data_IF_359636049765
#
_entry.id   IF_359636049765
#
_cell.length_a   1.000
_cell.length_b   1.000
_cell.length_c   1.000
_cell.angle_alpha   90.00
_cell.angle_beta   90.00
_cell.angle_gamma   90.00
#
_symmetry.space_group_name_H-M   'P 1'
#
loop_
_entity.id
_entity.type
_entity.pdbx_description
1 polymer ?
#
# COMPACT_ATOMS: atom_id res chain seq x y z
N UNK A 1 3.07 31.71 22.29
CA UNK A 1 1.99 30.27 21.94
C UNK A 1 2.23 29.51 21.47
N UNK A 2 2.04 28.54 21.43
CA UNK A 2 2.62 27.21 20.48
C UNK A 2 1.36 27.27 19.68
N UNK A 3 1.53 26.91 17.97
CA UNK A 3 0.23 26.69 17.31
C UNK A 3 0.26 24.69 16.85
N UNK A 4 -0.34 24.21 17.57
CA UNK A 4 -0.78 22.71 17.33
C UNK A 4 -1.90 22.83 15.83
N UNK A 5 -0.98 21.84 15.02
CA UNK A 5 -1.68 22.01 13.87
C UNK A 5 -2.07 19.90 13.71
N UNK A 6 -3.61 20.43 13.66
CA UNK A 6 -3.49 18.49 13.44
C UNK A 6 -4.54 18.19 12.34
N UNK A 7 -4.13 16.85 11.85
CA UNK A 7 -4.93 16.48 10.54
C UNK A 7 -5.27 14.65 11.17
N UNK A 8 -6.43 14.00 10.68
CA UNK A 8 -6.92 13.02 10.28
C UNK A 8 -6.61 12.84 9.53
N UNK A 9 -6.24 11.45 8.95
CA UNK A 9 -6.27 11.17 7.71
C UNK A 9 -6.35 9.24 7.49
N UNK A 10 -7.47 9.01 6.52
CA UNK A 10 -7.50 7.46 5.96
C UNK A 10 -6.48 6.85 5.86
N UNK A 11 -5.84 6.07 5.64
CA UNK A 11 -4.77 5.61 4.64
C UNK A 11 -5.10 3.98 4.26
N UNK A 12 -5.03 3.86 2.96
CA UNK A 12 -5.14 2.24 2.50
C UNK A 12 -3.88 1.73 1.77
N UNK A 13 -3.36 0.62 2.35
CA UNK A 13 -2.26 0.05 1.21
C UNK A 13 -3.22 -0.46 0.54
N UNK A 14 -2.63 -0.63 -0.93
CA UNK A 14 -2.90 -1.94 -2.22
C UNK A 14 -3.44 -2.94 -1.66
N UNK A 15 -4.30 -3.95 -2.06
CA UNK A 15 -4.82 -4.92 -2.27
C UNK A 15 -3.44 -5.90 -3.70
N UNK A 16 -3.33 -7.36 -2.66
CA UNK A 16 -2.22 -7.69 -3.38
C UNK A 16 -3.11 -8.35 -4.50
N UNK A 17 -2.74 -8.44 -5.79
CA UNK A 17 -3.23 -9.00 -6.88
C UNK A 17 -3.64 -11.01 -6.84
N UNK A 18 -4.36 -11.37 -7.18
CA UNK A 18 -5.13 -12.44 -7.19
C UNK A 18 -4.14 -13.29 -8.40
N UNK A 19 -3.86 -14.48 -8.11
CA UNK A 19 -3.15 -15.51 -8.63
C UNK A 19 -4.54 -15.70 -9.82
N UNK A 20 -3.64 -16.40 -11.22
CA UNK A 20 -4.02 -16.59 -11.91
C UNK A 20 -4.68 -18.02 -11.89
N UNK A 21 -5.61 -18.89 -12.13
CA UNK A 21 -5.94 -19.82 -12.19
C UNK A 21 -6.22 -20.46 -13.75
N UNK A 22 -5.13 -21.31 -14.47
CA UNK A 22 -5.35 -21.60 -15.68
C UNK A 22 -4.44 -22.69 -15.87
N UNK A 23 -4.59 -23.67 -17.19
CA UNK A 23 -4.20 -24.81 -17.80
C UNK A 23 -3.90 -24.46 -19.03
N UNK A 24 -2.11 -24.79 -19.54
CA UNK A 24 -1.91 -25.00 -20.59
C UNK A 24 -2.51 -25.61 -21.60
N UNK A 25 -3.25 -24.83 -22.35
CA UNK A 25 -3.79 -26.01 -23.71
C UNK A 25 -3.04 -25.35 -25.06
N UNK A 26 -2.26 -26.36 -25.98
CA UNK A 26 -1.55 -26.25 -27.06
C UNK A 26 -2.30 -27.40 -27.78
N UNK A 27 -2.44 -27.45 -28.84
CA UNK A 27 -3.27 -28.17 -30.22
C UNK A 27 -3.04 -29.51 -29.97
N UNK A 28 -1.66 -30.31 -29.64
CA UNK A 28 -1.22 -31.53 -29.57
C UNK A 28 -1.43 -31.65 -28.21
N UNK A 29 -1.34 -31.12 -27.09
CA UNK A 29 -1.42 -31.25 -25.99
C UNK A 29 -2.64 -31.59 -25.61
N UNK A 30 -3.14 -32.85 -24.83
CA UNK A 30 -4.61 -33.22 -24.36
C UNK A 30 -4.55 -32.59 -22.79
N UNK A 31 -3.55 -32.91 -22.26
CA UNK A 31 -3.70 -32.17 -20.78
C UNK A 31 -2.17 -31.48 -20.54
N UNK A 32 -2.28 -29.98 -20.70
CA UNK A 32 -1.30 -29.14 -20.16
C UNK A 32 -1.24 -28.90 -18.74
N UNK A 33 0.13 -28.59 -18.22
CA UNK A 33 0.26 -28.22 -16.95
C UNK A 33 -0.30 -27.01 -16.36
N UNK A 34 -0.32 -26.83 -15.34
CA UNK A 34 -1.29 -25.29 -14.32
C UNK A 34 -0.02 -24.08 -15.29
N UNK A 35 -0.24 -23.22 -15.63
CA UNK A 35 0.60 -22.33 -16.30
C UNK A 35 -0.42 -21.05 -16.19
N UNK A 36 -1.07 -20.58 -14.56
CA UNK A 36 -1.49 -19.63 -14.11
C UNK A 36 0.07 -18.55 -13.68
N UNK A 37 -0.01 -17.54 -13.74
CA UNK A 37 0.57 -16.38 -12.62
C UNK A 37 0.54 -15.92 -11.71
N UNK A 38 1.34 -15.48 -10.79
CA UNK A 38 0.87 -14.86 -9.68
C UNK A 38 0.76 -13.05 -9.74
N UNK A 39 -0.17 -12.78 -8.79
CA UNK A 39 -0.61 -11.71 -9.15
C UNK A 39 0.50 -11.04 -8.63
N UNK A 40 0.18 -8.98 -8.95
CA UNK A 40 1.35 -8.41 -7.94
C UNK A 40 0.51 -8.13 -6.96
N UNK A 41 2.44 -7.94 -6.05
CA UNK A 41 1.89 -7.28 -4.59
C UNK A 41 1.10 -5.50 -4.84
N UNK A 42 0.40 -5.82 -3.48
CA UNK A 42 -0.24 -3.80 -3.64
C UNK A 42 0.70 -3.14 -3.18
N UNK A 43 0.61 -2.11 -3.52
CA UNK A 43 1.31 -0.63 -2.67
C UNK A 43 1.36 -0.19 -1.26
N UNK A 44 2.47 -0.24 -0.83
CA UNK A 44 2.54 0.80 0.13
C UNK A 44 2.59 1.83 0.40
N UNK A 45 1.71 2.51 1.89
CA UNK A 45 1.73 3.94 2.34
C UNK A 45 2.58 4.64 3.24
N UNK A 46 3.33 5.78 2.59
CA UNK A 46 4.43 6.10 3.34
C UNK A 46 4.15 7.37 3.79
N UNK A 47 4.42 7.89 4.99
CA UNK A 47 4.78 9.74 4.87
C UNK A 47 6.08 9.70 4.89
N UNK A 48 6.48 11.15 3.77
CA UNK A 48 7.82 11.67 3.84
C UNK A 48 7.86 13.11 4.53
N UNK A 49 8.63 13.52 5.18
CA UNK A 49 9.02 14.81 5.72
C UNK A 49 9.39 15.30 4.72
N UNK A 50 8.47 16.89 4.26
CA UNK A 50 8.92 17.54 3.38
C UNK A 50 9.14 19.30 3.82
N UNK A 51 10.37 20.08 3.75
CA UNK A 51 10.84 21.04 3.99
C UNK A 51 10.16 22.24 3.47
N UNK A 52 9.50 21.69 2.31
CA UNK A 52 8.66 23.04 2.02
C UNK A 52 7.40 22.88 2.73
N UNK A 53 6.57 22.16 3.29
CA UNK A 53 5.39 22.02 4.18
C UNK A 53 5.40 22.97 5.67
N UNK A 54 4.91 23.54 6.19
CA UNK A 54 4.62 24.59 7.07
C UNK A 54 3.66 23.70 7.78
N UNK A 55 2.28 23.64 7.21
CA UNK A 55 1.11 23.06 7.48
C UNK A 55 0.43 21.79 7.43
N UNK A 56 -0.73 21.67 8.31
CA UNK A 56 -1.30 20.00 7.59
C UNK A 56 -2.53 20.87 7.58
N UNK A 57 -3.14 22.02 7.11
CA UNK A 57 -4.35 22.18 6.51
C UNK A 57 -4.88 21.58 5.43
N UNK A 58 -4.08 21.14 3.88
CA UNK A 58 -4.54 20.26 3.20
C UNK A 58 -4.91 19.07 2.80
N UNK A 59 -4.44 18.62 4.25
CA UNK A 59 -5.67 17.40 4.40
C UNK A 59 -6.62 17.05 5.42
N UNK A 60 -7.21 18.68 5.33
CA UNK A 60 -8.79 18.26 5.47
C UNK A 60 -9.60 18.54 4.70
N UNK A 61 -8.73 18.80 3.44
CA UNK A 61 -9.41 19.31 1.99
C UNK A 61 -9.39 17.53 1.19
N UNK A 62 -8.15 16.79 1.38
CA UNK A 62 -7.87 14.95 0.89
C UNK A 62 -7.69 14.40 2.05
N UNK A 63 -8.68 13.88 3.17
CA UNK A 63 -8.51 13.27 4.08
C UNK A 63 -8.26 11.75 3.52
N UNK A 64 -7.96 11.12 2.60
CA UNK A 64 -8.41 9.96 2.03
C UNK A 64 -7.19 9.67 1.18
N UNK A 65 -6.38 8.45 1.49
CA UNK A 65 -4.97 8.25 0.64
C UNK A 65 -4.91 6.32 0.19
N UNK A 66 -5.11 6.32 -0.98
CA UNK A 66 -4.81 4.41 -0.94
C UNK A 66 -4.25 4.39 -2.20
N UNK A 67 -3.30 3.79 -1.97
CA UNK A 67 -2.08 3.14 -2.43
C UNK A 67 -2.80 2.54 -4.04
N UNK A 68 -2.24 1.89 -4.91
CA UNK A 68 -2.67 0.91 -5.83
C UNK A 68 -2.61 -0.78 -5.60
N UNK A 69 -3.64 -0.83 -6.08
CA UNK A 69 -3.73 -2.85 -6.09
C UNK A 69 -2.88 -3.41 -6.68
N UNK A 70 -2.30 -4.39 -6.62
CA UNK A 70 -1.24 -5.14 -7.58
C UNK A 70 -2.42 -5.90 -8.20
N UNK A 71 -2.24 -6.75 -9.50
CA UNK A 71 -2.92 -6.36 -11.12
C UNK A 71 -2.97 -8.35 -10.88
N UNK A 72 -3.88 -9.13 -11.31
CA UNK A 72 -4.14 -10.42 -10.91
C UNK A 72 -3.11 -10.77 -12.33
N UNK A 73 -2.46 -12.24 -11.78
CA UNK A 73 -2.31 -13.02 -12.40
C UNK A 73 -2.97 -13.20 -13.76
N UNK A 74 -2.14 -13.83 -15.08
CA UNK A 74 -2.67 -14.12 -16.78
C UNK A 74 -1.91 -15.61 -16.32
N UNK A 75 -3.14 -16.19 -17.64
CA UNK A 75 -2.56 -17.07 -18.15
C UNK A 75 -0.93 -17.19 -18.88
N UNK A 76 -0.52 -18.37 -19.25
CA UNK A 76 0.85 -18.58 -19.93
C UNK A 76 2.06 -17.97 -19.25
N UNK A 77 1.62 -18.33 -17.06
CA UNK A 77 2.66 -17.63 -16.43
C UNK A 77 3.08 -16.14 -16.49
N UNK A 78 2.08 -15.56 -16.96
CA UNK A 78 1.81 -13.85 -16.79
C UNK A 78 1.51 -13.52 -15.25
N UNK A 79 2.74 -12.86 -14.99
CA UNK A 79 2.98 -12.67 -13.53
C UNK A 79 2.45 -10.80 -13.44
N UNK A 80 1.13 -10.54 -12.78
CA UNK A 80 0.67 -9.49 -12.49
C UNK A 80 1.49 -8.37 -12.04
N UNK A 81 1.58 -6.78 -12.35
CA UNK A 81 2.11 -6.18 -11.69
C UNK A 81 1.98 -5.31 -10.41
N UNK A 82 3.07 -5.22 -9.65
CA UNK A 82 2.94 -4.66 -8.33
C UNK A 82 1.89 -3.71 -8.47
N UNK A 83 1.24 -3.01 -7.55
CA UNK A 83 0.93 -1.73 -7.72
C UNK A 83 2.00 -0.90 -6.75
N UNK A 84 1.69 0.33 -7.69
CA UNK A 84 2.57 1.34 -6.72
C UNK A 84 2.45 1.98 -5.48
N UNK A 85 4.07 2.22 -4.79
CA UNK A 85 3.51 2.96 -3.62
C UNK A 85 3.33 4.47 -3.11
N UNK A 86 2.23 4.69 -2.54
CA UNK A 86 2.14 6.35 -2.49
C UNK A 86 3.03 6.91 -1.56
N UNK A 87 3.56 8.19 -1.62
CA UNK A 87 3.94 9.22 -0.80
C UNK A 87 3.40 10.38 -0.41
N UNK A 88 2.70 10.26 0.70
CA UNK A 88 2.20 11.79 1.18
C UNK A 88 3.14 12.41 2.44
N UNK A 89 3.13 13.27 1.58
CA UNK A 89 4.24 14.79 2.16
C UNK A 89 3.73 14.97 3.55
N UNK A 90 4.20 15.21 4.25
CA UNK A 90 4.29 15.68 5.84
C UNK A 90 5.25 17.42 5.82
N UNK A 91 4.42 18.26 6.69
CA UNK A 91 5.55 19.23 7.31
C UNK A 91 6.93 18.56 8.48
N UNK A 92 8.07 18.61 8.34
CA UNK A 92 9.10 18.19 9.38
C UNK A 92 8.57 18.21 10.86
N UNK A 93 8.50 17.54 11.79
CA UNK A 93 7.91 17.54 12.70
C UNK A 93 7.23 16.79 13.54
N UNK A 94 6.20 16.22 12.28
CA UNK A 94 4.84 16.03 12.07
C UNK A 94 5.06 14.00 13.10
N UNK A 95 4.39 14.69 14.32
CA UNK A 95 3.93 12.77 14.54
C UNK A 95 3.04 12.69 14.69
N UNK A 96 2.88 10.83 13.75
CA UNK A 96 1.84 10.00 13.60
C UNK A 96 1.68 8.90 14.73
N UNK A 97 0.42 8.98 14.91
CA UNK A 97 -0.43 8.16 15.60
C UNK A 97 -1.39 7.55 15.22
N UNK A 98 -1.41 5.78 15.33
CA UNK A 98 -2.28 5.66 14.97
C UNK A 98 -3.71 5.77 15.88
N UNK A 99 -4.71 6.03 15.21
CA UNK A 99 -5.65 6.82 16.33
C UNK A 99 -6.63 5.44 16.64
N UNK A 100 -6.65 4.43 16.01
CA UNK A 100 -7.62 3.12 16.98
C UNK A 100 -6.78 2.55 18.01
N UNK A 101 -5.55 2.61 18.33
CA UNK A 101 -4.66 1.54 18.97
C UNK A 101 -4.27 2.88 19.94
N UNK A 102 -3.92 4.32 19.55
CA UNK A 102 -3.61 5.40 20.12
C UNK A 102 -1.61 5.07 20.53
N UNK A 103 -1.11 4.24 19.55
CA UNK A 103 0.07 3.75 19.18
C UNK A 103 1.06 4.74 18.56
N UNK A 104 1.77 5.60 19.10
CA UNK A 104 2.65 6.43 18.20
C UNK A 104 3.88 5.83 17.53
N UNK A 105 3.12 5.85 15.92
CA UNK A 105 4.15 4.86 14.67
C UNK A 105 5.44 5.72 14.60
N UNK A 106 5.27 7.15 14.52
CA UNK A 106 7.17 7.70 14.20
C UNK A 106 6.78 9.18 14.34
N UNK A 107 7.80 9.55 14.60
CA UNK A 107 8.16 11.52 14.35
C UNK A 107 8.90 11.55 13.04
N UNK A 108 8.65 12.46 12.48
CA UNK A 108 9.12 12.72 10.74
C UNK A 108 9.74 13.78 11.32
N UNK A 109 11.29 13.69 11.64
CA UNK A 109 11.85 14.82 12.15
C UNK A 109 13.06 15.34 11.12
N UNK A 110 13.59 14.50 10.61
CA UNK A 110 14.01 15.32 9.00
C UNK A 110 13.81 14.94 7.42
N UNK A 111 14.39 15.85 7.48
CA UNK A 111 14.20 16.18 5.86
C UNK A 111 14.06 14.74 5.06
N UNK A 112 13.10 14.69 3.99
CA UNK A 112 13.36 13.02 3.33
C UNK A 112 12.93 11.59 3.78
N UNK A 113 12.56 11.91 5.55
CA UNK A 113 12.40 11.02 6.14
C UNK A 113 11.19 10.81 6.21
N UNK A 114 11.45 8.69 6.14
CA UNK A 114 10.31 8.11 5.23
C UNK A 114 9.44 7.33 6.54
N UNK A 115 7.92 7.40 6.55
CA UNK A 115 7.55 6.18 7.41
C UNK A 115 6.65 5.41 6.96
N UNK A 116 6.99 4.47 6.63
CA UNK A 116 5.67 3.77 5.86
C UNK A 116 4.56 2.88 7.20
N UNK A 117 3.61 3.55 6.61
CA UNK A 117 2.16 3.47 7.47
C UNK A 117 1.57 2.45 7.58
N UNK A 118 1.00 2.13 6.17
CA UNK A 118 0.16 0.48 5.85
C UNK A 118 1.23 -0.02 4.91
N UNK A 119 1.53 -1.15 4.94
CA UNK A 119 2.24 -2.16 3.73
C UNK A 119 1.61 -3.05 3.02
N UNK A 120 1.35 -3.01 1.53
CA UNK A 120 0.40 -3.43 0.96
C UNK A 120 0.41 -4.74 1.06
N UNK A 121 -0.99 -5.17 0.20
CA UNK A 121 -1.54 -7.32 0.55
C UNK A 121 -0.37 -7.66 -0.46
N UNK A 122 0.41 -8.81 0.09
CA UNK A 122 0.87 -9.83 -0.62
C UNK A 122 0.35 -10.09 -2.01
N UNK A 123 0.96 -10.55 -2.77
CA UNK A 123 0.66 -11.43 -4.25
C UNK A 123 -0.05 -12.47 -4.01
N UNK A 124 -0.89 -13.04 -5.08
CA UNK A 124 -1.64 -14.09 -4.34
C UNK A 124 -0.88 -14.86 -5.93
N UNK A 125 -0.23 -16.28 -5.43
CA UNK A 125 0.09 -17.27 -5.93
C UNK A 125 -0.41 -18.01 -7.18
N UNK A 126 -0.57 -18.11 -8.41
CA UNK A 126 -1.10 -18.70 -9.10
C UNK A 126 -0.79 -20.28 -9.09
N UNK A 127 -1.52 -20.86 -10.13
CA UNK A 127 -2.26 -22.48 -9.60
C UNK A 127 -0.41 -22.78 -10.33
N UNK A 128 0.39 -22.23 -11.02
CA UNK A 128 1.38 -23.16 -11.46
C UNK A 128 2.61 -22.81 -10.07
N UNK A 129 2.15 -22.22 -8.74
CA UNK A 129 3.07 -22.44 -7.33
C UNK A 129 2.37 -22.88 -6.46
N UNK A 130 0.48 -23.15 -6.94
CA UNK A 130 0.12 -24.09 -5.90
C UNK A 130 -0.18 -23.55 -4.47
N UNK A 131 -0.18 -22.23 -4.41
CA UNK A 131 -0.73 -21.75 -3.03
C UNK A 131 -1.68 -20.61 -2.91
N UNK A 132 -2.08 -20.33 -2.15
CA UNK A 132 -3.49 -19.56 -2.06
C UNK A 132 -3.09 -17.88 -2.27
N UNK A 133 -4.05 -16.96 -2.02
CA UNK A 133 -3.34 -15.55 -1.98
C UNK A 133 -3.96 -15.01 -1.17
N UNK A 134 -2.87 -13.70 -0.19
CA UNK A 134 -3.80 -12.79 1.01
C UNK A 134 -3.61 -12.05 0.62
N UNK A 135 -5.23 -11.47 -0.05
CA UNK A 135 -5.48 -10.33 -0.61
C UNK A 135 -5.61 -9.43 0.47
N UNK A 136 -4.43 -8.60 1.76
CA UNK A 136 -5.30 -7.75 2.48
C UNK A 136 -5.40 -6.49 2.22
N UNK A 137 -5.92 -5.24 2.36
CA UNK A 137 -6.17 -4.35 1.91
C UNK A 137 -6.51 -3.74 3.35
N UNK A 138 -5.09 -3.50 4.24
CA UNK A 138 -5.08 -2.87 5.47
C UNK A 138 -5.53 -1.58 5.18
N UNK A 139 -6.17 -1.13 6.12
CA UNK A 139 -6.94 0.48 6.37
C UNK A 139 -6.24 0.82 7.69
N UNK A 140 -5.86 2.17 8.01
CA UNK A 140 -5.34 2.97 8.81
C UNK A 140 -5.94 4.50 8.65
N UNK A 141 -6.94 5.05 10.31
CA UNK A 141 -6.95 6.04 10.67
C UNK A 141 -5.42 6.80 11.75
N UNK A 142 -4.88 7.83 10.82
CA UNK A 142 -3.98 8.48 11.36
C UNK A 142 -4.58 9.58 11.72
N UNK A 143 -3.67 9.84 13.22
CA UNK A 143 -3.52 11.14 13.54
C UNK A 143 -2.25 12.25 13.11
N UNK A 144 -2.42 12.99 12.92
CA UNK A 144 -1.27 14.07 12.07
C UNK A 144 -1.13 15.23 12.90
N UNK A 145 -0.19 14.89 13.87
CA UNK A 145 0.23 15.89 14.72
C UNK A 145 1.91 17.11 14.51
N UNK A 146 1.42 18.49 14.17
CA UNK A 146 2.63 18.87 14.23
C UNK A 146 2.68 20.26 14.69
N UNK A 147 3.45 20.41 15.89
CA UNK A 147 3.75 21.91 16.79
C UNK A 147 4.91 22.80 15.95
#
# INVERSE_FOLDING_TARGET
>A
MQLIDDATILVQAGKGGNGCLSFRREKYIERGGPDGGNGGDGGDVYLVADEALNTLIDFRYQPSYQARNGQGGGSRNKTGAAGDAIYIKVPIGTTVVDEETQEVLGDLSRVDQKLKVAAGGRRGLGNAAFKSSTNRAPRKTLSLIHI
#
